data_IF_649982972057
#
_entry.id   IF_649982972057
#
_cell.length_a   1.000
_cell.length_b   1.000
_cell.length_c   1.000
_cell.angle_alpha   90.00
_cell.angle_beta   90.00
_cell.angle_gamma   90.00
#
_symmetry.space_group_name_H-M   'P 1'
#
loop_
_entity.id
_entity.type
_entity.pdbx_description
1 polymer ?
#
# COMPACT_ATOMS: atom_id res chain seq x y z
N UNK A 1 16.47 11.29 -16.44
CA UNK A 1 17.43 9.92 -16.57
C UNK A 1 16.99 8.29 -15.49
N UNK A 2 15.26 8.74 -14.67
CA UNK A 2 15.25 7.64 -13.80
C UNK A 2 14.49 6.70 -14.64
N UNK A 3 13.77 6.73 -15.32
CA UNK A 3 12.31 6.39 -15.92
C UNK A 3 13.02 5.36 -16.88
N UNK A 4 14.30 4.47 -17.36
CA UNK A 4 14.80 3.80 -17.84
C UNK A 4 15.02 2.34 -17.29
N UNK A 5 15.64 2.35 -15.85
CA UNK A 5 16.29 1.35 -15.03
C UNK A 5 15.09 0.19 -14.93
N UNK A 6 13.92 0.20 -15.27
CA UNK A 6 12.80 -0.37 -14.96
C UNK A 6 13.00 -1.54 -16.68
N UNK A 7 13.16 -1.11 -17.62
CA UNK A 7 13.34 -1.64 -19.09
C UNK A 7 13.64 -2.98 -19.26
N UNK A 8 14.96 -2.93 -18.19
CA UNK A 8 16.25 -3.76 -18.31
C UNK A 8 15.62 -5.03 -17.93
N UNK A 9 14.30 -5.17 -16.84
CA UNK A 9 14.04 -6.52 -15.88
C UNK A 9 13.10 -7.22 -17.03
N UNK A 10 12.47 -6.50 -18.61
CA UNK A 10 11.62 -7.00 -19.74
C UNK A 10 12.65 -7.29 -21.00
N UNK A 11 13.90 -6.77 -20.75
CA UNK A 11 14.63 -7.21 -22.29
C UNK A 11 15.97 -8.04 -21.54
N UNK A 12 16.36 -9.18 -21.35
CA UNK A 12 17.12 -10.75 -21.51
C UNK A 12 18.21 -10.24 -22.73
N UNK A 13 19.23 -9.49 -22.54
CA UNK A 13 20.28 -9.65 -23.63
C UNK A 13 20.89 -10.96 -23.06
N UNK A 14 20.84 -12.33 -23.92
CA UNK A 14 21.68 -13.72 -23.59
C UNK A 14 22.87 -13.00 -24.21
N UNK A 15 23.76 -12.84 -24.01
CA UNK A 15 25.40 -12.43 -24.12
C UNK A 15 26.12 -14.21 -23.44
N UNK A 16 26.64 -15.04 -23.55
CA UNK A 16 27.03 -15.83 -23.20
C UNK A 16 28.20 -15.55 -21.95
N UNK A 17 27.53 -15.28 -20.75
CA UNK A 17 28.88 -15.52 -19.53
C UNK A 17 29.18 -13.79 -19.16
N UNK A 18 28.76 -12.62 -19.07
CA UNK A 18 28.88 -11.68 -18.19
C UNK A 18 27.54 -11.41 -17.03
N UNK A 19 27.77 -10.80 -16.51
CA UNK A 19 26.63 -9.75 -15.50
C UNK A 19 26.04 -9.11 -15.91
N UNK A 20 24.61 -8.69 -16.19
CA UNK A 20 23.74 -7.70 -16.17
C UNK A 20 24.48 -6.21 -17.00
N UNK A 21 24.49 -6.21 -18.31
CA UNK A 21 25.01 -5.26 -18.92
C UNK A 21 23.56 -4.25 -18.90
N UNK A 22 24.06 -3.08 -18.31
CA UNK A 22 23.09 -1.80 -19.05
C UNK A 22 22.45 -1.62 -19.64
N UNK A 23 21.16 -1.03 -19.66
CA UNK A 23 20.20 -1.27 -21.62
C UNK A 23 21.08 -0.09 -22.00
N UNK A 24 22.00 0.65 -21.84
CA UNK A 24 23.14 1.66 -22.10
C UNK A 24 24.06 1.25 -23.14
N UNK A 25 24.08 -0.06 -22.57
CA UNK A 25 25.66 -0.39 -22.76
C UNK A 25 25.42 -1.78 -24.11
N UNK A 26 23.55 -2.25 -23.84
CA UNK A 26 23.39 -3.31 -25.21
C UNK A 26 22.56 -2.55 -25.89
N UNK A 27 22.40 -1.45 -26.12
CA UNK A 27 21.85 -1.02 -27.15
C UNK A 27 22.82 -0.48 -28.28
N UNK A 28 22.95 -0.30 -29.95
CA UNK A 28 23.38 0.46 -30.85
C UNK A 28 22.90 1.98 -30.54
N UNK A 29 21.85 2.30 -29.95
CA UNK A 29 21.29 3.78 -30.38
C UNK A 29 21.71 4.66 -28.68
N UNK A 30 22.54 4.18 -27.89
CA UNK A 30 22.86 5.38 -26.84
C UNK A 30 24.12 5.13 -27.28
N UNK A 31 24.31 6.05 -27.49
CA UNK A 31 25.84 6.52 -28.03
C UNK A 31 26.66 7.27 -27.16
N UNK A 32 26.74 6.13 -25.99
CA UNK A 32 27.67 6.28 -24.86
C UNK A 32 28.59 5.22 -24.61
N UNK A 33 28.63 4.57 -25.55
CA UNK A 33 29.84 3.79 -25.84
C UNK A 33 30.98 3.85 -26.50
N UNK A 34 31.23 5.03 -26.83
CA UNK A 34 32.57 5.30 -27.40
C UNK A 34 32.49 6.68 -27.24
N UNK A 35 33.43 7.05 -26.46
CA UNK A 35 34.24 8.50 -25.70
C UNK A 35 34.58 9.56 -26.80
N UNK A 36 34.81 8.97 -27.83
CA UNK A 36 35.12 10.05 -28.92
C UNK A 36 34.40 10.20 -30.12
N UNK A 37 32.50 9.74 -30.05
CA UNK A 37 31.68 10.49 -30.85
C UNK A 37 30.96 11.30 -30.28
N UNK A 38 30.25 12.33 -30.84
CA UNK A 38 29.57 13.47 -30.83
C UNK A 38 27.86 12.87 -30.41
N UNK A 39 27.73 13.44 -29.51
CA UNK A 39 26.04 13.17 -29.03
C UNK A 39 25.14 13.10 -30.09
N UNK A 40 24.74 12.65 -31.52
CA UNK A 40 23.56 12.69 -31.94
C UNK A 40 22.62 12.40 -31.65
N UNK A 41 21.35 13.11 -31.35
CA UNK A 41 19.97 12.84 -31.07
C UNK A 41 19.47 11.77 -31.75
N UNK A 42 19.33 10.61 -31.54
CA UNK A 42 18.06 10.03 -32.10
C UNK A 42 16.62 9.80 -32.01
N UNK A 43 16.20 10.08 -33.53
CA UNK A 43 14.50 10.08 -33.17
C UNK A 43 14.03 9.19 -32.16
N UNK A 44 12.77 9.14 -31.69
CA UNK A 44 12.09 8.86 -30.55
C UNK A 44 11.48 7.54 -31.03
N UNK A 45 11.11 8.10 -32.72
CA UNK A 45 10.10 6.51 -32.89
C UNK A 45 11.22 5.21 -33.38
N UNK A 46 12.57 5.84 -33.74
CA UNK A 46 13.50 4.31 -33.65
C UNK A 46 13.95 4.10 -32.58
N UNK A 47 13.87 4.65 -31.32
CA UNK A 47 13.74 3.78 -29.91
C UNK A 47 12.68 2.78 -29.40
N UNK A 48 11.54 3.62 -29.83
CA UNK A 48 10.35 2.85 -29.71
C UNK A 48 9.75 1.57 -30.93
N UNK A 49 10.61 1.92 -31.92
CA UNK A 49 10.81 0.59 -32.85
C UNK A 49 11.87 -0.85 -32.34
N UNK A 50 12.98 -0.34 -32.25
CA UNK A 50 13.93 -1.34 -31.09
C UNK A 50 13.38 -2.03 -29.87
N UNK A 51 12.81 -1.13 -29.11
CA UNK A 51 12.07 -1.39 -27.99
C UNK A 51 11.10 -2.38 -28.23
N UNK A 52 10.07 -2.49 -29.20
CA UNK A 52 8.93 -3.37 -29.09
C UNK A 52 9.64 -4.55 -29.55
N UNK A 53 10.36 -4.27 -30.59
CA UNK A 53 10.85 -5.83 -31.50
C UNK A 53 11.84 -6.69 -30.04
N UNK A 54 12.82 -5.98 -29.58
CA UNK A 54 13.21 -6.50 -28.34
C UNK A 54 12.61 -7.03 -27.53
N UNK A 55 11.61 -6.69 -26.89
CA UNK A 55 10.41 -7.44 -26.34
C UNK A 55 9.65 -8.62 -27.04
N UNK A 56 9.27 -8.65 -28.10
CA UNK A 56 8.76 -9.48 -28.93
C UNK A 56 9.96 -10.98 -28.94
N UNK A 57 10.85 -10.25 -29.42
CA UNK A 57 11.75 -11.61 -29.24
C UNK A 57 11.87 -12.37 -27.74
N UNK A 58 12.30 -11.38 -26.88
CA UNK A 58 12.10 -12.26 -25.64
C UNK A 58 10.58 -12.86 -25.21
N UNK A 59 9.68 -12.42 -25.55
CA UNK A 59 8.73 -13.08 -25.40
C UNK A 59 8.55 -14.58 -25.65
N UNK A 60 8.85 -14.37 -27.00
CA UNK A 60 9.36 -15.95 -28.09
C UNK A 60 9.76 -16.82 -27.11
N UNK A 61 10.87 -16.41 -26.52
CA UNK A 61 12.37 -17.11 -26.05
C UNK A 61 11.55 -17.71 -24.51
N UNK A 62 10.83 -16.92 -23.95
CA UNK A 62 10.06 -17.38 -22.56
C UNK A 62 9.20 -18.41 -23.06
N UNK A 63 8.49 -18.96 -24.29
CA UNK A 63 7.53 -19.69 -24.61
C UNK A 63 8.06 -21.14 -24.78
N UNK A 64 8.99 -21.05 -25.72
CA UNK A 64 10.13 -22.18 -26.09
C UNK A 64 10.73 -22.67 -24.65
N UNK A 65 11.20 -22.08 -23.39
CA UNK A 65 11.61 -22.49 -21.60
C UNK A 65 10.30 -23.55 -21.15
N UNK A 66 9.05 -23.48 -21.68
CA UNK A 66 8.37 -24.82 -20.95
C UNK A 66 7.59 -25.35 -22.17
N UNK A 67 8.13 -26.91 -22.25
CA UNK A 67 7.22 -27.98 -22.55
C UNK A 67 7.80 -28.78 -21.41
N UNK A 68 6.06 -29.27 -20.81
CA UNK A 68 5.22 -30.45 -20.45
C UNK A 68 6.72 -31.00 -19.47
N UNK A 69 6.17 -31.43 -18.38
CA UNK A 69 7.37 -32.21 -17.47
C UNK A 69 6.23 -33.75 -17.56
N UNK A 70 6.89 -34.38 -17.55
CA UNK A 70 6.24 -36.30 -17.61
C UNK A 70 7.50 -37.01 -16.71
N UNK A 71 7.22 -37.23 -15.84
CA UNK A 71 7.43 -38.50 -14.88
C UNK A 71 8.89 -39.42 -14.91
N UNK A 72 9.46 -39.36 -13.74
CA UNK A 72 10.59 -40.09 -13.36
C UNK A 72 10.58 -40.23 -11.45
N UNK A 73 11.40 -41.33 -10.77
CA UNK A 73 10.99 -41.54 -9.22
C UNK A 73 12.12 -41.19 -8.55
N UNK A 74 11.96 -40.80 -6.95
CA UNK A 74 13.28 -40.17 -6.08
C UNK A 74 14.28 -41.32 -6.02
N UNK A 75 15.81 -40.61 -5.62
CA UNK A 75 16.74 -41.40 -5.20
C UNK A 75 17.45 -40.26 -4.85
N UNK A 76 17.65 -39.75 -3.89
CA UNK A 76 18.72 -40.32 -2.75
C UNK A 76 19.50 -38.59 -2.50
N UNK A 77 19.89 -38.83 -1.00
CA UNK A 77 20.33 -37.72 0.13
C UNK A 77 21.83 -37.31 -0.47
N UNK A 78 22.33 -36.23 -0.58
CA UNK A 78 24.08 -35.71 0.41
C UNK A 78 23.20 -34.22 0.34
N UNK A 79 23.84 -34.02 1.65
CA UNK A 79 24.07 -32.69 2.13
C UNK A 79 25.10 -31.76 1.32
N UNK A 80 24.90 -30.94 0.95
CA UNK A 80 25.97 -29.54 0.76
C UNK A 80 25.26 -28.04 1.34
N UNK A 81 26.38 -27.43 1.82
CA UNK A 81 25.88 -26.06 2.16
C UNK A 81 25.89 -25.09 1.18
N UNK A 82 24.79 -24.67 0.61
CA UNK A 82 24.68 -23.65 -0.07
C UNK A 82 24.54 -22.52 0.48
N UNK A 83 25.53 -21.17 0.05
CA UNK A 83 25.69 -19.86 0.53
C UNK A 83 24.52 -19.79 -0.45
N UNK A 84 24.03 -18.78 0.21
CA UNK A 84 23.04 -17.87 -0.16
C UNK A 84 23.15 -17.10 -1.42
N UNK A 85 22.45 -17.86 -2.55
CA UNK A 85 22.38 -16.43 -4.12
C UNK A 85 21.11 -15.25 -3.36
N UNK A 86 21.13 -14.53 -4.55
CA UNK A 86 20.01 -13.72 -3.86
C UNK A 86 18.67 -14.62 -4.70
N UNK A 87 18.05 -15.26 -4.32
CA UNK A 87 16.81 -15.64 -3.99
C UNK A 87 15.87 -14.88 -4.36
N UNK A 88 15.89 -14.25 -5.86
CA UNK A 88 14.28 -13.68 -7.00
C UNK A 88 12.90 -13.87 -5.86
N UNK A 89 13.50 -12.69 -4.58
CA UNK A 89 12.05 -13.50 -3.77
C UNK A 89 10.33 -13.10 -4.43
N UNK A 90 10.00 -14.02 -4.86
CA UNK A 90 8.59 -14.13 -4.96
C UNK A 90 7.60 -12.89 -4.88
N UNK A 91 7.15 -12.24 -4.91
CA UNK A 91 5.95 -11.06 -4.55
C UNK A 91 4.94 -12.55 -3.55
N UNK A 92 4.60 -12.06 -2.28
CA UNK A 92 3.53 -12.34 -2.01
C UNK A 92 2.02 -12.05 -1.97
N UNK A 93 0.72 -12.69 -2.38
CA UNK A 93 -0.45 -12.91 -2.73
C UNK A 93 -1.01 -12.82 -1.74
N UNK A 94 -2.20 -11.85 -1.74
CA UNK A 94 -3.38 -11.99 -0.81
C UNK A 94 -4.49 -11.27 -2.06
N UNK A 95 -5.19 -12.73 -2.35
CA UNK A 95 -6.15 -12.62 -2.88
C UNK A 95 -7.41 -13.03 -2.64
N UNK A 96 -8.82 -12.30 -3.01
CA UNK A 96 -9.96 -13.00 -2.83
C UNK A 96 -10.56 -13.17 -1.28
N UNK A 97 -9.67 -12.36 -0.49
CA UNK A 97 -10.17 -11.60 1.04
C UNK A 97 -11.86 -11.47 1.15
N UNK A 98 -13.01 -12.16 1.24
CA UNK A 98 -13.69 -11.88 1.72
C UNK A 98 -14.43 -12.19 3.23
N UNK A 99 -15.25 -11.06 3.70
CA UNK A 99 -16.29 -10.98 4.61
C UNK A 99 -15.29 -11.83 6.00
N UNK A 100 -14.12 -11.52 5.95
CA UNK A 100 -13.35 -12.40 6.82
C UNK A 100 -12.14 -10.71 7.23
N UNK A 101 -11.23 -11.25 8.85
CA UNK A 101 -9.99 -10.54 8.54
C UNK A 101 -8.60 -11.26 8.30
N UNK A 102 -7.96 -10.56 8.31
CA UNK A 102 -6.80 -11.58 7.44
C UNK A 102 -5.55 -10.81 7.96
N UNK A 103 -4.54 -11.80 8.68
CA UNK A 103 -3.78 -11.28 9.37
C UNK A 103 -1.48 -11.68 8.90
N UNK A 104 -1.15 -10.82 8.71
CA UNK A 104 0.27 -11.19 8.09
C UNK A 104 1.41 -10.25 8.79
N UNK A 105 2.80 -11.26 9.17
CA UNK A 105 3.65 -10.87 10.23
C UNK A 105 5.08 -10.49 9.49
N UNK A 106 6.13 -10.26 10.54
CA UNK A 106 7.06 -10.35 9.76
C UNK A 106 8.12 -11.07 8.91
N UNK A 107 7.47 -12.22 10.28
CA UNK A 107 8.15 -13.85 10.03
C UNK A 107 7.78 -14.00 8.84
N UNK A 108 6.40 -14.24 7.74
CA UNK A 108 5.63 -14.15 7.40
C UNK A 108 6.41 -13.63 5.59
N UNK A 109 6.75 -12.31 6.07
CA UNK A 109 7.36 -11.48 4.39
C UNK A 109 8.64 -10.90 4.94
N UNK A 110 9.46 -11.92 4.51
CA UNK A 110 11.18 -11.54 4.44
C UNK A 110 11.37 -9.94 3.55
N UNK A 111 10.98 -8.65 3.94
CA UNK A 111 11.39 -8.14 3.05
C UNK A 111 10.76 -7.99 2.13
N UNK A 112 9.86 -8.72 0.94
CA UNK A 112 9.43 -9.06 -0.07
C UNK A 112 8.50 -7.70 -0.28
N UNK A 113 7.75 -8.03 -1.93
CA UNK A 113 6.40 -7.52 -2.24
C UNK A 113 5.34 -7.86 -2.45
N UNK A 114 4.57 -7.50 -1.87
CA UNK A 114 3.48 -7.69 -1.41
C UNK A 114 2.28 -7.31 -2.43
N UNK A 115 1.09 -7.77 -2.81
CA UNK A 115 0.06 -7.74 -3.47
C UNK A 115 -1.18 -7.92 -2.83
N UNK A 116 -2.10 -7.00 -2.51
CA UNK A 116 -3.53 -7.38 -2.08
C UNK A 116 -4.20 -7.31 -2.90
N UNK A 117 -5.07 -8.15 -3.48
CA UNK A 117 -5.83 -7.87 -4.42
C UNK A 117 -7.25 -8.29 -4.96
N UNK A 118 -8.59 -7.72 -4.96
CA UNK A 118 -9.62 -8.44 -5.25
C UNK A 118 -10.02 -8.55 -3.86
N UNK A 119 -9.67 -7.98 -2.66
CA UNK A 119 -10.51 -7.93 -1.20
C UNK A 119 -11.56 -7.44 -0.99
N UNK A 120 -12.40 -8.15 -0.52
CA UNK A 120 -13.76 -6.94 -0.52
C UNK A 120 -14.53 -7.44 0.87
N UNK A 121 -15.61 -6.61 1.26
CA UNK A 121 -15.77 -6.79 2.78
C UNK A 121 -14.92 -6.88 4.04
N UNK A 122 -13.89 -6.39 3.74
CA UNK A 122 -12.68 -7.14 4.67
C UNK A 122 -11.99 -5.90 5.73
N UNK A 123 -11.33 -6.67 6.64
CA UNK A 123 -10.13 -6.13 6.73
C UNK A 123 -8.72 -6.58 7.48
N UNK A 124 -7.36 -6.25 6.88
CA UNK A 124 -6.38 -7.07 6.17
C UNK A 124 -5.48 -6.09 7.22
N UNK A 125 -4.93 -7.05 7.90
CA UNK A 125 -3.56 -6.67 8.92
C UNK A 125 -1.97 -6.84 8.16
N UNK A 126 -1.63 -5.93 7.93
CA UNK A 126 0.06 -6.53 7.25
C UNK A 126 1.07 -5.98 8.03
N UNK A 127 1.30 -6.68 9.07
CA UNK A 127 2.50 -5.89 9.98
C UNK A 127 3.94 -6.63 9.74
N UNK A 128 4.38 -6.24 9.01
CA UNK A 128 5.39 -6.48 8.51
C UNK A 128 6.43 -5.05 8.10
N UNK A 129 7.63 -5.34 8.11
CA UNK A 129 8.25 -4.25 6.92
C UNK A 129 8.40 -5.06 5.59
N UNK A 130 8.39 -4.22 4.47
CA UNK A 130 8.26 -4.34 3.38
C UNK A 130 9.37 -3.58 2.21
N UNK A 131 8.97 -3.70 1.07
CA UNK A 131 9.63 -3.15 0.26
C UNK A 131 8.80 -2.26 -0.92
N UNK A 132 8.03 -3.17 -1.34
CA UNK A 132 7.19 -2.19 -2.22
C UNK A 132 5.82 -3.43 -1.76
N UNK A 133 4.61 -2.35 -1.98
CA UNK A 133 2.81 -3.41 -1.97
C UNK A 133 2.33 -2.29 -2.83
N UNK A 134 1.14 -3.29 -3.55
CA UNK A 134 0.30 -3.33 -4.25
C UNK A 134 -1.21 -3.59 -4.00
N UNK A 135 -1.93 -2.52 -3.53
CA UNK A 135 -3.16 -2.90 -3.52
C UNK A 135 -4.27 -2.09 -4.95
N UNK A 136 -4.78 -3.35 -5.37
CA UNK A 136 -5.60 -3.49 -6.47
C UNK A 136 -7.18 -4.47 -6.49
N UNK A 137 -8.27 -3.33 -6.24
CA UNK A 137 -9.46 -3.51 -6.69
C UNK A 137 -10.54 -4.35 -5.81
N UNK A 138 -9.92 -3.52 -4.46
CA UNK A 138 -10.23 -4.04 -3.19
C UNK A 138 -12.04 -3.03 -2.99
N UNK A 139 -12.85 -3.92 -2.34
CA UNK A 139 -14.08 -3.07 -1.39
C UNK A 139 -14.44 -2.98 -0.29
N UNK A 140 -14.82 -2.33 -0.36
CA UNK A 140 -15.69 -1.82 1.41
C UNK A 140 -14.45 -2.58 2.37
N UNK A 141 -13.22 -2.60 2.38
CA UNK A 141 -12.52 -3.38 3.02
C UNK A 141 -11.29 -2.19 3.76
N UNK A 142 -10.58 -2.42 5.34
CA UNK A 142 -9.75 -1.68 5.67
C UNK A 142 -8.77 -2.29 6.01
N UNK A 143 -7.65 -1.53 5.05
CA UNK A 143 -6.26 -2.40 4.66
C UNK A 143 -5.43 -1.38 6.00
N UNK A 144 -4.59 -2.36 6.57
CA UNK A 144 -3.57 -2.08 7.59
C UNK A 144 -1.99 -2.22 6.61
N UNK A 145 -1.18 -1.14 6.48
CA UNK A 145 0.00 -1.53 6.15
C UNK A 145 1.25 -1.11 6.97
N UNK A 146 2.16 -1.96 7.13
CA UNK A 146 2.95 -1.93 8.06
C UNK A 146 4.43 -1.04 6.96
N UNK A 147 5.49 -0.95 7.81
CA UNK A 147 6.16 0.26 7.18
C UNK A 147 6.88 -0.52 5.33
N UNK A 148 6.96 0.47 4.40
CA UNK A 148 7.30 0.18 2.97
C UNK A 148 8.40 0.97 2.41
N UNK A 149 9.06 0.61 2.55
CA UNK A 149 10.79 1.41 2.27
C UNK A 149 11.10 2.24 1.36
N UNK A 150 10.21 1.90 -0.22
CA UNK A 150 10.12 2.28 -1.69
C UNK A 150 8.99 2.54 -1.90
N UNK A 151 7.89 2.24 -2.53
CA UNK A 151 6.86 2.62 -3.02
C UNK A 151 5.52 1.60 -2.52
N UNK A 152 4.51 2.15 -2.22
CA UNK A 152 2.70 1.89 -2.08
C UNK A 152 2.20 2.13 -3.29
N UNK A 153 1.68 1.66 -3.97
CA UNK A 153 0.90 1.64 -5.40
C UNK A 153 -0.82 1.13 -5.00
N UNK A 154 -1.99 1.93 -4.69
CA UNK A 154 -3.20 1.82 -4.98
C UNK A 154 -4.09 1.97 -6.08
N UNK A 155 -4.78 1.01 -6.33
CA UNK A 155 -5.36 1.10 -7.71
C UNK A 155 -6.56 0.24 -7.93
N UNK A 156 -7.78 1.01 -8.31
CA UNK A 156 -9.04 0.50 -8.45
C UNK A 156 -9.90 0.13 -7.49
N UNK A 157 -9.39 0.88 -6.33
CA UNK A 157 -10.44 0.55 -4.93
C UNK A 157 -11.56 1.47 -4.37
N UNK A 158 -12.41 1.12 -4.15
CA UNK A 158 -14.02 1.75 -3.48
C UNK A 158 -14.25 1.57 -2.27
N UNK A 159 -14.64 2.45 -1.96
CA UNK A 159 -14.54 2.30 -0.57
C UNK A 159 -13.74 1.91 0.76
N UNK A 160 -13.02 2.35 0.33
CA UNK A 160 -11.47 1.52 1.00
C UNK A 160 -10.88 2.19 2.09
N UNK A 161 -10.27 1.78 3.35
CA UNK A 161 -9.42 3.09 4.30
C UNK A 161 -8.18 2.36 4.19
N UNK A 162 -7.41 2.62 3.95
CA UNK A 162 -6.00 2.22 4.21
C UNK A 162 -5.31 3.41 4.67
N UNK A 163 -4.27 2.04 5.31
CA UNK A 163 -3.74 3.01 6.64
C UNK A 163 -2.44 2.68 6.38
N UNK A 164 -1.30 3.60 5.59
CA UNK A 164 0.20 3.04 5.37
C UNK A 164 0.94 4.09 5.92
N UNK A 165 2.08 3.57 6.66
CA UNK A 165 3.99 4.28 6.36
C UNK A 165 4.52 4.14 5.57
N UNK A 166 5.07 4.80 4.40
CA UNK A 166 5.53 4.38 3.41
C UNK A 166 6.73 5.28 2.76
N UNK A 167 7.26 5.82 1.72
CA UNK A 167 8.20 6.76 1.83
C UNK A 167 7.31 7.43 0.53
N UNK A 168 6.61 6.39 -0.50
CA UNK A 168 6.27 7.19 -1.81
C UNK A 168 4.90 6.62 -2.11
N UNK A 169 4.17 6.71 -2.37
CA UNK A 169 2.65 6.20 -2.32
C UNK A 169 2.00 6.79 -3.90
N UNK A 170 1.44 6.02 -4.43
CA UNK A 170 0.72 6.85 -5.64
C UNK A 170 -0.46 5.40 -5.71
N UNK A 171 -1.95 6.72 -5.56
CA UNK A 171 -2.92 6.50 -5.49
C UNK A 171 -3.70 6.60 -7.43
N UNK A 172 -4.30 5.41 -7.69
CA UNK A 172 -5.24 5.84 -8.78
C UNK A 172 -6.16 5.05 -9.25
N UNK A 173 -7.57 5.68 -9.95
CA UNK A 173 -8.62 5.27 -10.18
C UNK A 173 -9.26 4.90 -8.67
N UNK A 174 -9.60 5.63 -7.78
CA UNK A 174 -9.71 4.86 -6.44
C UNK A 174 -11.38 5.86 -6.59
N UNK A 175 -12.11 5.68 -5.37
CA UNK A 175 -13.47 6.17 -5.03
C UNK A 175 -14.14 6.12 -4.08
N UNK A 176 -14.64 7.26 -3.15
CA UNK A 176 -15.09 7.47 -2.29
C UNK A 176 -13.60 6.38 -1.10
N UNK A 177 -12.95 6.51 -0.76
CA UNK A 177 -11.61 5.64 -0.57
C UNK A 177 -11.35 6.87 0.76
N UNK A 178 -10.72 6.48 1.72
CA UNK A 178 -9.84 7.26 2.59
C UNK A 178 -8.64 6.83 3.23
N UNK A 179 -7.41 7.49 2.82
CA UNK A 179 -6.32 7.46 2.87
C UNK A 179 -5.35 7.89 4.11
N UNK A 180 -4.97 7.26 4.94
CA UNK A 180 -4.12 7.84 6.53
C UNK A 180 -2.87 7.42 6.65
N UNK A 181 -2.08 8.41 5.79
CA UNK A 181 -1.06 8.21 4.95
C UNK A 181 0.38 8.53 6.30
N UNK A 182 1.32 7.94 6.15
CA UNK A 182 2.31 8.58 7.16
C UNK A 182 4.17 8.50 6.11
N UNK A 183 4.39 9.51 5.11
CA UNK A 183 4.64 9.94 3.99
C UNK A 183 5.54 10.85 4.08
N UNK A 184 6.96 9.81 3.44
CA UNK A 184 8.19 11.21 3.62
C UNK A 184 8.60 12.28 1.96
N UNK A 185 7.52 11.55 0.88
CA UNK A 185 7.39 12.20 -0.05
C UNK A 185 5.57 12.61 -0.25
N UNK A 186 5.65 13.50 -1.20
CA UNK A 186 4.20 13.70 -1.39
C UNK A 186 3.36 12.28 -2.35
N UNK A 187 2.27 12.77 -1.59
CA UNK A 187 0.98 11.38 -2.57
C UNK A 187 1.05 11.88 -4.00
N UNK A 188 0.99 10.66 -5.35
CA UNK A 188 1.01 10.96 -6.37
C UNK A 188 -0.63 10.71 -6.33
N UNK A 189 -1.28 11.28 -6.87
CA UNK A 189 -2.96 10.98 -7.26
C UNK A 189 -3.03 11.29 -8.95
N UNK A 190 -3.70 10.00 -9.30
CA UNK A 190 -3.16 9.86 -10.76
C UNK A 190 -4.46 9.04 -11.18
N UNK A 191 -4.91 9.55 -12.80
CA UNK A 191 -6.17 9.23 -13.08
C UNK A 191 -7.92 9.04 -12.39
N UNK A 192 -8.81 8.63 -12.59
CA UNK A 192 -9.88 8.52 -12.72
C UNK A 192 -10.33 8.86 -10.97
N UNK A 193 -9.96 9.77 -10.00
CA UNK A 193 -10.32 9.58 -8.82
C UNK A 193 -11.38 10.26 -8.16
N UNK A 194 -12.90 10.07 -7.19
CA UNK A 194 -13.78 9.94 -7.00
C UNK A 194 -13.60 10.51 -5.82
N UNK A 195 -13.93 11.71 -4.60
CA UNK A 195 -13.96 12.20 -3.18
C UNK A 195 -13.07 11.32 -2.58
N UNK A 196 -12.14 11.45 -3.08
CA UNK A 196 -10.67 10.73 -1.93
C UNK A 196 -10.46 11.71 -0.68
N UNK A 197 -10.50 11.21 0.21
CA UNK A 197 -9.54 11.91 1.24
C UNK A 197 -8.37 11.44 1.75
N UNK A 198 -7.90 12.52 2.36
CA UNK A 198 -6.27 12.22 2.95
C UNK A 198 -6.05 12.42 4.16
N UNK A 199 -5.76 11.83 5.10
CA UNK A 199 -5.81 12.56 6.47
C UNK A 199 -4.14 11.95 6.90
N UNK A 200 -3.55 12.52 7.92
CA UNK A 200 -2.32 11.78 8.30
C UNK A 200 -2.34 10.72 9.23
N UNK A 201 -1.29 9.55 9.74
CA UNK A 201 -1.10 8.44 9.80
C UNK A 201 -1.82 8.28 11.46
N UNK A 202 -2.73 7.33 11.91
CA UNK A 202 -3.46 7.48 12.66
C UNK A 202 -3.50 6.24 13.50
N UNK A 203 -2.47 5.32 13.33
CA UNK A 203 -2.62 4.05 13.96
C UNK A 203 -0.63 3.98 14.27
N UNK A 204 -0.43 2.74 15.10
CA UNK A 204 0.84 2.21 15.44
C UNK A 204 0.58 0.61 15.74
N UNK A 205 1.24 -0.40 15.59
CA UNK A 205 1.97 -1.40 16.38
C UNK A 205 3.36 -1.79 17.00
N UNK A 206 3.73 -2.34 17.80
CA UNK A 206 4.40 -2.54 18.98
C UNK A 206 5.79 -2.56 18.42
N UNK A 207 5.88 -2.99 16.80
CA UNK A 207 7.05 -3.14 16.22
C UNK A 207 7.30 -1.85 15.22
N UNK A 208 6.35 -1.26 15.24
CA UNK A 208 6.11 -0.52 13.91
C UNK A 208 7.68 0.55 13.89
N UNK A 209 8.30 1.05 15.02
CA UNK A 209 9.71 1.86 14.59
C UNK A 209 10.74 1.07 14.61
N UNK A 210 11.14 -0.22 14.79
CA UNK A 210 11.39 -1.10 14.58
C UNK A 210 11.74 -1.57 12.74
N UNK A 211 10.45 -1.67 12.52
CA UNK A 211 10.24 -1.77 10.66
C UNK A 211 10.14 -0.91 9.91
N UNK A 212 10.03 0.59 10.51
CA UNK A 212 10.50 2.11 10.04
C UNK A 212 12.24 2.15 9.64
N UNK A 213 12.85 1.64 11.03
CA UNK A 213 14.23 1.92 10.55
C UNK A 213 14.96 0.75 9.92
N UNK A 214 14.25 -0.17 9.87
CA UNK A 214 14.85 -1.30 8.86
C UNK A 214 14.03 -0.57 7.15
N UNK A 215 13.55 -0.67 7.01
CA UNK A 215 12.93 0.17 5.59
C UNK A 215 13.70 1.79 5.28
N UNK A 216 14.13 2.39 6.23
CA UNK A 216 14.39 3.65 6.17
C UNK A 216 13.38 4.87 6.18
N UNK A 217 12.43 4.64 6.90
CA UNK A 217 10.95 5.69 6.47
C UNK A 217 11.44 6.71 8.18
N UNK A 218 11.69 8.21 7.76
CA UNK A 218 11.95 8.87 9.22
C UNK A 218 10.70 9.54 9.48
N UNK A 219 10.04 8.68 10.42
CA UNK A 219 9.22 9.88 11.12
C UNK A 219 8.89 10.96 11.43
N UNK A 220 9.74 11.73 11.31
CA UNK A 220 9.98 13.46 11.57
C UNK A 220 9.39 14.06 10.44
N UNK A 221 9.72 12.97 8.98
CA UNK A 221 9.10 13.61 7.84
C UNK A 221 7.32 13.01 7.42
N UNK A 222 6.27 13.69 7.48
CA UNK A 222 5.60 13.83 6.93
C UNK A 222 4.71 14.57 5.93
N UNK A 223 4.11 14.26 5.00
CA UNK A 223 4.30 14.87 4.02
C UNK A 223 2.67 14.34 3.43
N UNK A 224 1.74 13.95 4.00
CA UNK A 224 0.73 13.31 3.41
C UNK A 224 -0.60 14.36 3.61
N UNK A 225 -0.37 15.79 3.70
CA UNK A 225 -1.37 16.81 3.35
C UNK A 225 -0.63 17.64 1.82
N UNK A 226 0.57 17.11 1.36
CA UNK A 226 1.26 18.06 0.04
C UNK A 226 0.75 17.02 -1.38
N UNK A 227 -0.52 17.14 -1.84
CA UNK A 227 -0.55 16.07 -2.50
C UNK A 227 -0.08 16.65 -4.07
N UNK A 228 0.15 15.64 -4.76
CA UNK A 228 0.77 16.20 -6.28
C UNK A 228 -0.58 15.06 -7.11
N UNK A 229 -1.00 16.19 -7.79
CA UNK A 229 -2.18 15.45 -9.07
C UNK A 229 -1.62 15.53 -10.15
N UNK A 230 -1.28 14.32 -10.60
CA UNK A 230 -1.13 13.94 -12.19
C UNK A 230 -2.25 14.08 -12.95
N UNK A 231 -2.92 14.80 -13.69
CA UNK A 231 -4.37 14.65 -13.98
C UNK A 231 -4.44 13.95 -15.38
N UNK A 232 -5.23 13.32 -15.77
CA UNK A 232 -5.47 12.83 -17.11
C UNK A 232 -5.40 14.41 -18.22
N UNK A 233 -4.21 14.55 -18.79
CA UNK A 233 -4.67 15.44 -20.11
C UNK A 233 -5.36 14.56 -21.38
N UNK A 234 -6.24 14.59 -21.23
CA UNK A 234 -7.01 13.70 -22.52
C UNK A 234 -6.67 14.42 -23.81
N UNK A 235 -5.06 13.97 -24.38
CA UNK A 235 -4.58 14.73 -25.52
C UNK A 235 -5.56 15.07 -26.77
N UNK A 236 -6.66 14.36 -26.78
CA UNK A 236 -7.53 14.65 -27.96
C UNK A 236 -8.59 15.67 -27.13
N UNK A 237 -8.81 16.38 -26.29
CA UNK A 237 -9.61 17.25 -25.91
C UNK A 237 -9.08 18.61 -26.07
N UNK A 238 -8.48 19.00 -27.13
CA UNK A 238 -7.84 20.64 -27.29
C UNK A 238 -8.26 21.21 -28.07
N UNK A 239 -9.91 21.04 -28.32
CA UNK A 239 -10.78 21.98 -28.54
C UNK A 239 -12.05 22.42 -27.54
N UNK A 240 -11.56 23.64 -27.32
CA UNK A 240 -12.93 24.17 -26.54
C UNK A 240 -14.24 24.13 -27.07
N UNK A 241 -14.38 23.33 -27.37
CA UNK A 241 -16.35 23.81 -27.61
C UNK A 241 -17.01 25.03 -26.58
N UNK A 242 -17.50 26.00 -26.83
CA UNK A 242 -17.92 26.82 -26.06
C UNK A 242 -19.67 26.77 -25.66
N UNK A 243 -19.96 25.32 -25.32
CA UNK A 243 -21.36 25.26 -25.21
C UNK A 243 -20.73 23.67 -24.29
N UNK A 244 -21.04 23.66 -22.98
CA UNK A 244 -20.89 22.97 -21.91
C UNK A 244 -19.88 22.86 -20.92
N UNK A 245 -19.60 23.62 -20.61
CA UNK A 245 -18.85 23.79 -19.36
C UNK A 245 -18.90 23.21 -17.88
N UNK A 246 -19.20 21.94 -17.84
CA UNK A 246 -19.41 21.35 -16.24
C UNK A 246 -19.01 19.86 -16.63
N UNK A 247 -17.64 19.60 -15.64
CA UNK A 247 -17.42 17.88 -15.52
C UNK A 247 -16.21 17.54 -16.15
N UNK A 248 -14.73 17.66 -16.28
CA UNK A 248 -13.53 16.95 -16.36
C UNK A 248 -12.37 18.01 -15.44
N UNK A 249 -12.77 18.62 -14.17
CA UNK A 249 -11.67 18.73 -13.49
C UNK A 249 -11.64 17.60 -12.94
N UNK A 250 -10.21 16.98 -12.82
CA UNK A 250 -10.36 16.17 -11.74
C UNK A 250 -10.19 16.18 -10.32
N UNK A 251 -10.99 15.76 -9.82
CA UNK A 251 -11.34 16.39 -8.13
C UNK A 251 -10.36 15.50 -7.49
N UNK A 252 -9.82 17.08 -6.39
CA UNK A 252 -8.53 16.91 -6.14
C UNK A 252 -9.19 15.85 -4.78
N UNK A 253 -7.85 15.00 -4.38
CA UNK A 253 -7.97 14.63 -2.93
C UNK A 253 -8.13 15.64 -1.98
N UNK A 254 -9.19 15.31 -1.19
CA UNK A 254 -9.59 16.42 0.08
C UNK A 254 -9.04 15.60 1.58
N UNK A 255 -8.83 16.90 2.28
CA UNK A 255 -8.51 16.39 3.60
C UNK A 255 -9.82 16.20 4.54
N UNK A 256 -9.58 14.77 5.46
CA UNK A 256 -10.38 14.80 6.35
C UNK A 256 -10.72 15.49 7.38
N UNK A 257 -11.80 15.73 7.63
CA UNK A 257 -12.28 16.71 8.83
C UNK A 257 -11.66 16.28 9.84
N UNK A 258 -11.02 17.01 11.01
CA UNK A 258 -10.42 16.73 11.98
C UNK A 258 -11.23 16.26 13.26
N UNK A 259 -12.52 16.24 12.76
CA UNK A 259 -13.48 15.98 14.19
C UNK A 259 -14.03 14.39 13.57
N UNK A 260 -13.49 14.31 12.37
CA UNK A 260 -13.75 13.04 12.03
C UNK A 260 -12.56 11.98 12.32
N UNK A 261 -11.19 12.35 12.60
CA UNK A 261 -10.38 12.06 12.89
C UNK A 261 -10.19 10.91 13.91
N UNK A 262 -9.64 9.33 13.74
CA UNK A 262 -10.14 8.76 15.34
C UNK A 262 -8.39 7.95 14.95
N UNK A 263 -7.75 7.81 16.08
CA UNK A 263 -6.79 7.01 16.41
C UNK A 263 -7.65 5.33 15.80
N UNK A 264 -6.94 4.55 15.06
CA UNK A 264 -7.29 3.50 14.48
C UNK A 264 -6.32 2.47 16.01
N UNK A 265 -7.13 1.00 16.42
CA UNK A 265 -6.86 0.42 17.57
C UNK A 265 -6.52 -0.48 16.51
N UNK A 266 -4.68 -1.39 16.22
CA UNK A 266 -4.75 -3.03 15.84
C UNK A 266 -4.52 -3.93 17.06
N UNK A 267 -5.76 -4.96 16.97
CA UNK A 267 -5.94 -5.18 18.14
C UNK A 267 -4.95 -6.19 18.79
N UNK A 268 -4.49 -6.29 20.00
CA UNK A 268 -3.02 -6.67 20.70
C UNK A 268 -2.90 -8.20 20.83
N UNK A 269 -3.94 -9.01 19.90
CA UNK A 269 -3.39 -10.64 20.18
C UNK A 269 -3.16 -10.07 18.21
N UNK A 270 -2.99 -9.47 17.60
CA UNK A 270 -2.28 -10.17 16.55
C UNK A 270 -0.49 -9.34 16.76
N UNK A 271 -0.44 -8.72 17.89
CA UNK A 271 1.35 -8.93 17.78
C UNK A 271 1.27 -9.79 18.92
N UNK A 272 2.09 -10.92 17.86
CA UNK A 272 2.49 -12.18 19.07
C UNK A 272 3.29 -11.66 20.05
N UNK A 273 3.69 -12.47 21.11
CA UNK A 273 4.60 -12.24 22.54
C UNK A 273 5.57 -11.52 22.51
N UNK A 274 6.08 -10.77 21.21
CA UNK A 274 7.44 -9.76 21.08
C UNK A 274 6.70 -8.69 22.01
N UNK A 275 7.37 -8.18 22.96
CA UNK A 275 7.37 -6.63 23.50
C UNK A 275 8.11 -5.56 22.19
N UNK A 276 7.61 -4.85 21.39
CA UNK A 276 7.78 -4.09 20.82
C UNK A 276 8.05 -2.65 21.34
N UNK A 277 8.89 -1.85 20.49
CA UNK A 277 9.24 -0.45 21.37
C UNK A 277 8.13 0.31 20.95
N UNK A 278 7.29 0.62 20.81
CA UNK A 278 6.13 1.32 19.89
C UNK A 278 5.35 1.51 20.83
N UNK A 279 5.12 2.84 21.50
CA UNK A 279 3.94 3.61 22.34
C UNK A 279 2.88 3.97 22.24
N UNK A 280 3.30 4.88 21.20
CA UNK A 280 2.08 5.62 20.41
C UNK A 280 2.83 5.92 18.69
N UNK A 281 2.14 7.11 18.55
CA UNK A 281 2.05 6.89 16.93
C UNK A 281 3.23 7.87 16.54
N UNK A 282 4.05 7.14 15.63
CA UNK A 282 5.12 8.11 15.54
C UNK A 282 5.53 9.10 14.54
N UNK A 283 4.27 9.14 14.05
CA UNK A 283 3.98 10.52 12.65
C UNK A 283 3.57 11.53 13.95
N UNK A 284 4.40 12.79 13.68
CA UNK A 284 3.56 14.25 14.51
C UNK A 284 2.56 14.40 13.72
N UNK A 285 1.54 14.61 14.53
CA UNK A 285 0.12 14.79 13.96
C UNK A 285 0.20 16.89 14.25
N UNK A 286 -0.24 17.21 13.16
CA UNK A 286 -0.72 18.92 12.90
C UNK A 286 -1.52 19.09 14.14
N UNK A 287 -1.39 20.28 14.46
CA UNK A 287 -2.43 21.06 15.47
C UNK A 287 -3.87 21.16 15.64
N UNK A 288 -4.30 20.79 14.47
CA UNK A 288 -5.87 21.10 14.27
C UNK A 288 -6.40 19.62 14.42
N UNK A 289 -6.01 18.65 14.26
CA UNK A 289 -5.82 17.07 14.12
C UNK A 289 -5.75 16.52 15.50
N UNK A 290 -4.36 16.94 16.52
CA UNK A 290 -4.05 16.87 17.73
C UNK A 290 -5.32 17.51 18.91
N UNK A 291 -5.34 18.63 18.73
CA UNK A 291 -6.47 19.58 19.71
C UNK A 291 -8.20 18.64 19.37
N UNK A 292 -8.37 18.40 17.82
CA UNK A 292 -9.67 17.65 17.67
C UNK A 292 -9.73 16.15 18.68
N UNK A 293 -8.49 15.43 18.07
CA UNK A 293 -8.52 13.97 19.06
C UNK A 293 -8.45 14.05 20.46
N UNK A 294 -7.74 15.28 20.90
CA UNK A 294 -7.61 15.38 22.43
C UNK A 294 -9.38 15.91 23.40
N UNK A 295 -9.60 16.65 22.56
CA UNK A 295 -11.31 17.28 22.52
C UNK A 295 -12.10 16.05 22.98
N UNK A 296 -11.99 14.82 22.13
CA UNK A 296 -13.21 13.42 21.99
C UNK A 296 -12.32 12.54 22.48
N UNK A 297 -11.12 12.58 23.25
CA UNK A 297 -10.80 11.89 24.65
C UNK A 297 -10.94 12.33 25.60
N UNK A 298 -11.05 13.28 26.07
CA UNK A 298 -11.47 14.57 27.18
C UNK A 298 -12.98 14.40 27.25
N UNK A 299 -13.78 14.24 26.28
CA UNK A 299 -15.30 14.07 25.84
C UNK A 299 -15.25 12.50 26.32
N UNK A 300 -14.78 11.62 25.65
CA UNK A 300 -14.62 10.25 25.98
C UNK A 300 -14.99 9.51 27.71
N UNK A 301 -13.73 10.68 27.82
CA UNK A 301 -13.45 10.33 29.97
C UNK A 301 -14.32 11.21 30.35
N UNK A 302 -14.70 12.20 30.71
CA UNK A 302 -16.25 12.76 30.98
C UNK A 302 -17.29 12.30 30.63
N UNK A 303 -17.17 11.23 29.59
CA UNK A 303 -18.86 10.53 29.42
C UNK A 303 -19.17 9.47 30.28
N UNK A 304 -17.78 8.62 30.35
CA UNK A 304 -17.48 7.68 31.03
C UNK A 304 -17.50 7.72 32.99
N UNK A 305 -16.40 9.03 32.96
CA UNK A 305 -17.09 9.47 34.39
C UNK A 305 -18.19 10.02 34.98
N UNK A 306 -19.23 10.31 34.21
CA UNK A 306 -20.80 10.80 34.25
C UNK A 306 -21.24 9.19 34.38
N UNK A 307 -20.84 8.76 33.66
CA UNK A 307 -21.80 7.23 33.48
C UNK A 307 -21.25 6.15 34.69
N UNK A 308 -19.83 6.26 35.35
CA UNK A 308 -19.25 5.81 36.64
C UNK A 308 -20.13 6.93 38.04
N UNK A 309 -19.82 7.73 37.83
CA UNK A 309 -21.03 8.56 39.19
C UNK A 309 -21.90 8.89 39.17
N UNK A 310 -22.70 8.40 38.20
CA UNK A 310 -24.76 8.41 38.08
C UNK A 310 -24.74 7.30 39.11
N UNK A 311 -26.02 7.98 40.16
CA UNK A 311 -26.52 7.02 41.04
C UNK A 311 -27.55 6.64 40.77
N UNK A 312 -27.29 5.72 40.05
CA UNK A 312 -28.00 4.73 39.35
C UNK A 312 -28.38 3.19 40.34
N UNK A 313 -29.59 3.22 40.21
CA UNK A 313 -30.01 1.44 41.29
C UNK A 313 -29.25 0.33 40.00
N UNK A 314 -28.78 -0.76 40.64
CA UNK A 314 -28.74 -1.51 40.30
C UNK A 314 -29.18 -2.27 39.43
N UNK A 315 -30.21 -2.25 39.44
CA UNK A 315 -31.24 -2.55 38.28
C UNK A 315 -30.82 -2.36 36.90
N UNK A 316 -31.10 -0.58 37.14
CA UNK A 316 -30.87 0.32 36.13
C UNK A 316 -29.53 0.50 35.63
N UNK A 317 -28.36 0.01 36.10
CA UNK A 317 -27.38 -0.23 35.82
C UNK A 317 -27.02 -1.42 34.82
N UNK A 318 -28.13 -2.54 34.87
CA UNK A 318 -27.92 -3.88 33.91
C UNK A 318 -28.69 -3.25 33.26
N UNK A 319 -29.99 -2.89 33.31
CA UNK A 319 -30.65 -2.44 32.16
C UNK A 319 -30.24 -1.38 31.19
N UNK A 320 -29.11 -0.26 31.69
CA UNK A 320 -28.45 1.02 30.77
C UNK A 320 -27.32 -0.08 30.33
N UNK A 321 -26.85 -0.88 30.91
CA UNK A 321 -25.68 -2.21 29.98
C UNK A 321 -25.96 -3.23 29.33
N UNK A 322 -27.32 -3.16 29.40
CA UNK A 322 -27.94 -4.57 27.96
C UNK A 322 -28.06 -3.35 27.09
N UNK A 323 -29.26 -2.41 27.31
CA UNK A 323 -29.04 -1.38 26.28
C UNK A 323 -28.05 -0.90 24.99
N UNK A 324 -26.82 -0.92 25.43
CA UNK A 324 -25.85 -0.13 25.62
C UNK A 324 -24.75 -1.44 24.56
N UNK A 325 -25.08 -2.77 25.32
CA UNK A 325 -24.45 -3.91 24.46
C UNK A 325 -25.42 -4.21 23.37
N UNK A 326 -26.10 -4.15 23.51
CA UNK A 326 -27.54 -3.92 21.99
C UNK A 326 -27.30 -2.80 21.06
N UNK A 327 -27.06 -1.58 21.35
CA UNK A 327 -26.55 -0.39 20.70
C UNK A 327 -25.49 -0.84 19.80
N UNK A 328 -24.53 -1.24 20.91
CA UNK A 328 -22.43 -1.38 20.10
C UNK A 328 -22.86 -2.18 19.46
N UNK A 329 -23.58 -3.18 19.29
CA UNK A 329 -23.57 -4.48 18.57
C UNK A 329 -24.02 -3.91 17.03
N UNK A 330 -25.49 -3.22 17.28
CA UNK A 330 -25.69 -2.88 15.70
C UNK A 330 -25.06 -2.11 15.03
N UNK A 331 -24.57 -0.94 16.05
CA UNK A 331 -23.02 -0.47 15.26
C UNK A 331 -22.08 -0.62 14.68
N UNK A 332 -21.98 -2.35 15.73
CA UNK A 332 -21.07 -3.22 15.19
C UNK A 332 -21.23 -3.72 13.47
N UNK A 333 -22.53 -4.15 13.16
CA UNK A 333 -23.03 -4.71 12.06
C UNK A 333 -22.99 -3.66 11.30
N UNK A 334 -24.10 -2.65 11.29
CA UNK A 334 -23.75 -1.58 10.44
C UNK A 334 -22.61 -0.78 9.98
N UNK A 335 -21.63 -0.48 10.77
CA UNK A 335 -20.28 0.11 10.24
C UNK A 335 -19.33 -0.88 9.91
N UNK A 336 -20.16 -2.27 9.73
CA UNK A 336 -18.94 -3.58 9.13
C UNK A 336 -17.58 -3.70 10.32
N UNK A 337 -17.13 -2.82 11.12
CA UNK A 337 -16.62 -3.21 12.17
C UNK A 337 -16.74 -4.42 12.62
N UNK A 338 -17.69 -5.57 12.74
CA UNK A 338 -18.17 -6.83 13.44
C UNK A 338 -16.98 -7.86 12.58
N UNK A 339 -16.65 -7.42 11.24
CA UNK A 339 -15.38 -8.63 10.77
C UNK A 339 -13.90 -7.89 10.81
N UNK A 340 -13.93 -7.52 12.23
CA UNK A 340 -12.66 -7.56 12.94
C UNK A 340 -12.56 -7.77 13.97
N UNK A 341 -13.76 -8.92 14.23
CA UNK A 341 -13.80 -10.02 15.34
C UNK A 341 -13.34 -11.55 14.30
N UNK A 342 -13.73 -11.43 13.25
CA UNK A 342 -13.20 -12.47 12.18
C UNK A 342 -12.16 -12.83 11.42
N UNK A 343 -11.21 -13.43 12.31
CA UNK A 343 -9.42 -13.33 12.49
C UNK A 343 -9.32 -14.68 12.04
N UNK A 344 -9.10 -14.67 10.53
CA UNK A 344 -8.77 -15.69 9.77
C UNK A 344 -6.97 -16.55 10.39
N UNK A 345 -6.57 -16.95 10.99
CA UNK A 345 -5.61 -17.67 11.58
C UNK A 345 -4.92 -18.35 9.78
N UNK A 346 -4.03 -18.08 9.24
CA UNK A 346 -3.75 -19.03 8.49
C UNK A 346 -2.37 -19.87 8.91
N UNK A 347 -2.70 -21.08 9.37
CA UNK A 347 -1.71 -22.14 9.58
C UNK A 347 -1.18 -22.96 8.48
#
# INVERSE_FOLDING_TARGET
>A
MEGFEHLGFLIQFEDKGSDGDFLSQAAPIFANSDPDMPAVPVPASQVLGWLLQNIASSLEHVTEKNPAKENGPPSGSDQDVVKASPSVRSPCFIEGVSKSSYVKQASDLKNSSLKVINCHDSVIYILAPLRYATIYGCSDATIVLGAVGKAVRVEHCERVHVIIAAKRVCIANCRECVFFLGVNHHPLIVGDNHKLQVAPYNTYYSRLEEHMTEVGIEATINRWDDTLELGMIDPHNSLSHPAGVSDAQAESATRLDPDHFTKFLIPNWLEGESTGSTKDNPFPLTDPYLTSQQKNQNNLGETKQILREAPLEENLKRELSCALHVYFRDWLYASGNIRQLYCQQSD
#
